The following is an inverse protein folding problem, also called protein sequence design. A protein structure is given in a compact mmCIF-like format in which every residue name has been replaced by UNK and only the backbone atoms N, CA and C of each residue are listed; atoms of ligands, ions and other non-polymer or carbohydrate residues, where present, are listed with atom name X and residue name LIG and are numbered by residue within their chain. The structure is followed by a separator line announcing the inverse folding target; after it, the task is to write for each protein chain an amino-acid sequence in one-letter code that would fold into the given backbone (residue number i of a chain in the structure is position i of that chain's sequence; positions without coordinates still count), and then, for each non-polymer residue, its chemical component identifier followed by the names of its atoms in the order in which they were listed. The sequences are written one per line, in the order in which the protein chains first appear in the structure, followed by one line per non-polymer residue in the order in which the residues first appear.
data_IF_416587029584
#
_entry.id   IF_416587029584
#
_cell.length_a   1.000
_cell.length_b   1.000
_cell.length_c   1.000
_cell.angle_alpha   90.00
_cell.angle_beta   90.00
_cell.angle_gamma   90.00
#
_symmetry.space_group_name_H-M   'P 1'
#
loop_
_entity.id
_entity.type
_entity.pdbx_description
1 polymer ?
#
# COMPACT_ATOMS: atom_id res chain seq x y z
N UNK A 1 6.23 3.99 -7.64
CA UNK A 1 4.87 5.02 -7.47
C UNK A 1 4.14 4.31 -6.20
N UNK A 2 4.96 3.44 -5.09
CA UNK A 2 3.99 3.41 -4.18
C UNK A 2 4.23 4.57 -3.02
N UNK A 3 5.01 5.40 -2.85
CA UNK A 3 5.22 6.57 -1.92
C UNK A 3 4.42 7.33 -1.93
N UNK A 4 3.35 7.60 -3.08
CA UNK A 4 2.01 8.48 -3.44
C UNK A 4 1.42 8.03 -2.17
N UNK A 5 0.71 6.74 -2.99
CA UNK A 5 -0.14 5.94 -1.47
C UNK A 5 0.14 5.56 -0.60
N UNK A 6 1.68 5.33 -0.44
CA UNK A 6 1.57 4.86 0.59
C UNK A 6 1.64 6.27 1.68
N UNK A 7 2.14 7.18 1.18
CA UNK A 7 2.03 9.06 1.70
C UNK A 7 0.25 8.83 2.17
N UNK A 8 -0.92 9.13 1.11
CA UNK A 8 -1.93 8.81 1.33
C UNK A 8 -2.59 8.09 1.88
N UNK A 9 -1.96 6.92 2.39
CA UNK A 9 -2.95 6.10 3.40
C UNK A 9 -2.10 6.36 4.37
N UNK A 10 -1.19 6.95 4.79
CA UNK A 10 -0.27 8.13 6.37
C UNK A 10 -1.27 9.08 6.68
N UNK A 11 -1.51 9.66 5.08
CA UNK A 11 -2.38 10.76 5.62
C UNK A 11 -3.45 10.67 6.19
N UNK A 12 -4.91 9.03 5.59
CA UNK A 12 -6.22 8.57 5.69
C UNK A 12 -5.49 8.21 7.44
N UNK A 13 -4.49 8.05 7.87
CA UNK A 13 -4.71 7.61 9.55
C UNK A 13 -3.78 5.93 9.29
N UNK A 14 -3.76 5.34 8.20
CA UNK A 14 -3.38 4.02 7.98
C UNK A 14 -1.99 4.25 8.21
N UNK A 15 -1.22 3.15 9.24
CA UNK A 15 0.11 3.11 9.53
C UNK A 15 0.34 1.71 9.65
N UNK A 16 1.93 1.35 9.62
CA UNK A 16 2.58 0.31 9.48
C UNK A 16 3.15 -0.42 11.29
N UNK A 17 2.87 0.85 12.26
CA UNK A 17 3.71 0.27 13.49
C UNK A 17 3.60 -1.16 14.00
N UNK A 18 3.10 -1.83 13.57
CA UNK A 18 2.65 -3.05 13.58
C UNK A 18 2.40 -4.04 12.59
N UNK A 19 2.92 -5.59 12.77
CA UNK A 19 2.98 -6.16 11.58
C UNK A 19 0.95 -6.35 10.82
N UNK A 20 0.32 -6.52 11.87
CA UNK A 20 -1.20 -6.30 11.29
C UNK A 20 -1.52 -5.03 10.68
N UNK A 21 -1.51 -4.02 11.17
CA UNK A 21 -1.64 -2.74 10.73
C UNK A 21 -1.05 -2.87 9.03
N UNK A 22 0.12 -3.12 8.96
CA UNK A 22 1.29 -3.03 8.08
C UNK A 22 0.85 -3.83 6.67
N UNK A 23 0.44 -5.27 7.11
CA UNK A 23 -0.51 -5.84 6.01
C UNK A 23 -1.98 -5.56 5.63
N UNK A 24 -2.60 -4.60 6.54
CA UNK A 24 -3.92 -3.79 6.45
C UNK A 24 -3.36 -2.92 5.65
N UNK A 25 -2.50 -1.78 5.65
CA UNK A 25 -2.10 -0.82 4.90
C UNK A 25 -1.87 -1.44 3.31
N UNK A 26 -0.88 -2.52 3.21
CA UNK A 26 -0.04 -3.24 2.05
C UNK A 26 -1.14 -3.56 1.30
N UNK A 27 -2.18 -4.19 1.45
CA UNK A 27 -3.62 -5.12 1.04
C UNK A 27 -4.81 -3.58 0.52
N UNK A 28 -4.61 -2.84 0.88
CA UNK A 28 -5.20 -1.24 0.46
C UNK A 28 -4.27 -0.74 -1.26
N UNK A 29 -2.97 -0.42 -0.37
CA UNK A 29 -2.44 0.33 -1.26
C UNK A 29 -2.29 -0.37 -2.58
N UNK A 30 -2.47 -2.25 -2.47
CA UNK A 30 -2.21 -3.01 -3.69
C UNK A 30 -3.76 -2.73 -4.40
N UNK A 31 -4.88 -2.95 -3.50
CA UNK A 31 -6.01 -2.31 -4.41
C UNK A 31 -6.01 -1.04 -4.92
N UNK A 32 -5.69 0.00 -4.27
CA UNK A 32 -5.66 1.08 -5.12
C UNK A 32 -4.94 1.03 -5.90
N UNK A 33 -3.78 0.73 -5.83
CA UNK A 33 -2.86 0.62 -7.29
C UNK A 33 -3.28 -0.37 -8.41
N UNK A 34 -3.55 -1.40 -7.96
CA UNK A 34 -4.64 -2.14 -9.14
C UNK A 34 -5.89 -1.53 -9.85
N UNK A 35 -6.55 -0.49 -8.54
CA UNK A 35 -7.56 0.41 -9.61
C UNK A 35 -7.05 1.56 -10.33
N UNK A 36 -5.50 1.70 -10.14
CA UNK A 36 -5.36 2.81 -11.19
C UNK A 36 -4.75 2.30 -11.89
N UNK A 37 -4.00 0.64 -12.23
CA UNK A 37 -3.59 0.22 -13.58
C UNK A 37 -1.96 0.38 -12.56
N UNK A 38 -1.59 0.16 -11.73
CA UNK A 38 -0.23 0.08 -11.34
C UNK A 38 0.25 -0.93 -11.02
N UNK A 39 1.26 -1.74 -11.25
CA UNK A 39 1.57 -2.92 -10.93
C UNK A 39 1.96 -3.04 -9.43
N UNK A 40 1.66 -4.01 -8.96
CA UNK A 40 1.99 -4.41 -7.51
C UNK A 40 3.19 -4.24 -6.64
N UNK A 41 3.71 -3.00 -6.25
CA UNK A 41 5.03 -2.87 -5.81
C UNK A 41 5.45 -3.95 -4.60
N UNK A 42 4.78 -4.97 -4.04
CA UNK A 42 4.83 -5.66 -3.23
C UNK A 42 5.28 -7.05 -3.95
N UNK A 43 4.36 -7.15 -5.09
CA UNK A 43 4.88 -8.47 -6.24
C UNK A 43 5.57 -8.33 -6.80
N UNK A 44 6.38 -7.79 -7.34
CA UNK A 44 8.21 -8.48 -7.45
C UNK A 44 8.65 -8.56 -7.06
N UNK A 45 8.54 -10.03 -6.84
CA UNK A 45 9.35 -11.29 -6.78
C UNK A 45 9.64 -12.11 -8.44
N UNK A 46 10.32 -11.52 -8.26
CA UNK A 46 11.59 -12.25 -9.70
C UNK A 46 11.30 -12.58 -10.81
#
# INVERSE_FOLDING_TARGET
SHLVVHGMLHLLGHDHQTAAAAKAMERREIDILAGVGVADPYGDCE
#
